data_IF_193529330807
#
_entry.id   IF_193529330807
#
_cell.length_a   1.000
_cell.length_b   1.000
_cell.length_c   1.000
_cell.angle_alpha   90.00
_cell.angle_beta   90.00
_cell.angle_gamma   90.00
#
_symmetry.space_group_name_H-M   'P 1'
#
loop_
_entity.id
_entity.type
_entity.pdbx_description
1 polymer ?
#
# COMPACT_ATOMS: atom_id res chain seq x y z
N UNK A 1 -5.34 30.31 26.66
CA UNK A 1 -5.52 29.72 24.99
C UNK A 1 -4.22 29.86 24.36
N UNK A 2 -3.23 28.45 24.42
CA UNK A 2 -1.83 28.89 23.98
C UNK A 2 -1.79 28.34 22.10
N UNK A 3 -0.89 28.77 21.75
CA UNK A 3 -0.51 29.50 19.94
C UNK A 3 -0.60 28.17 19.51
N UNK A 4 -0.44 26.88 19.54
CA UNK A 4 -0.67 25.67 18.96
C UNK A 4 -1.96 24.57 19.41
N UNK A 5 -2.70 25.26 20.37
CA UNK A 5 -4.48 25.37 20.40
C UNK A 5 -5.07 25.72 19.19
N UNK A 6 -4.69 27.48 18.85
CA UNK A 6 -5.16 27.81 17.88
C UNK A 6 -4.87 27.43 16.62
N UNK A 7 -3.83 27.15 16.30
CA UNK A 7 -3.11 26.36 15.00
C UNK A 7 -3.83 24.70 14.75
N UNK A 8 -4.18 24.62 15.51
CA UNK A 8 -5.38 23.08 15.20
C UNK A 8 -6.49 23.37 14.81
N UNK A 9 -6.96 24.74 15.31
CA UNK A 9 -8.18 25.10 14.39
C UNK A 9 -8.37 25.81 13.02
N UNK A 10 -6.83 25.52 12.64
CA UNK A 10 -6.84 26.52 11.31
C UNK A 10 -7.34 25.07 10.40
N UNK A 11 -8.17 25.47 9.20
CA UNK A 11 -7.76 24.26 8.17
C UNK A 11 -7.04 23.88 7.08
N UNK A 12 -6.42 24.89 7.25
CA UNK A 12 -5.38 25.19 6.49
C UNK A 12 -3.67 24.30 7.08
N UNK A 13 -3.96 24.69 8.32
CA UNK A 13 -2.53 23.73 8.76
C UNK A 13 -3.32 22.41 9.11
N UNK A 14 -4.09 21.77 8.97
CA UNK A 14 -4.61 20.68 9.31
C UNK A 14 -4.60 19.86 7.97
N UNK A 15 -4.46 20.62 6.89
CA UNK A 15 -4.05 19.76 5.15
C UNK A 15 -2.65 20.01 5.16
N UNK A 16 -1.67 20.89 5.69
CA UNK A 16 -0.60 20.35 5.61
C UNK A 16 -0.04 19.05 6.77
N UNK A 17 -0.29 19.57 8.03
CA UNK A 17 0.18 17.92 8.70
C UNK A 17 -0.40 16.81 7.52
N UNK A 18 -1.75 16.55 7.07
CA UNK A 18 -2.22 15.71 6.40
C UNK A 18 -1.04 15.50 5.05
N UNK A 19 -0.58 16.69 4.66
CA UNK A 19 0.36 16.09 3.56
C UNK A 19 1.30 15.59 3.83
N UNK A 20 2.02 16.60 4.60
CA UNK A 20 3.21 15.95 5.36
C UNK A 20 3.04 14.45 5.77
N UNK A 21 2.05 13.81 6.36
CA UNK A 21 2.26 12.41 7.07
C UNK A 21 1.86 11.23 5.62
N UNK A 22 1.36 12.02 4.50
CA UNK A 22 0.99 11.14 3.56
C UNK A 22 2.51 10.92 2.62
N UNK A 23 3.69 12.78 2.58
CA UNK A 23 4.67 12.20 2.45
C UNK A 23 5.72 11.39 3.24
N UNK A 24 5.62 11.43 4.18
CA UNK A 24 6.71 10.33 5.15
C UNK A 24 6.18 9.20 4.95
N UNK A 25 4.79 8.88 4.66
CA UNK A 25 4.11 7.48 4.73
C UNK A 25 4.61 6.75 3.68
N UNK A 26 4.88 7.59 2.33
CA UNK A 26 5.59 7.22 0.71
C UNK A 26 6.95 7.16 1.00
N UNK A 27 7.76 8.38 2.01
CA UNK A 27 9.16 8.08 1.89
C UNK A 27 9.54 6.72 2.75
N UNK A 28 8.90 6.64 4.22
CA UNK A 28 9.11 5.49 4.53
C UNK A 28 8.75 3.73 4.53
N UNK A 29 8.07 3.71 3.08
CA UNK A 29 7.47 2.63 2.49
C UNK A 29 8.19 2.77 1.23
N UNK A 30 8.70 3.72 0.61
CA UNK A 30 9.91 3.56 -0.52
C UNK A 30 11.71 3.51 -0.27
N UNK A 31 12.02 3.74 0.85
CA UNK A 31 12.99 3.89 1.19
C UNK A 31 13.85 2.71 1.60
N UNK A 32 14.87 2.47 0.41
CA UNK A 32 14.87 1.08 0.23
C UNK A 32 14.33 0.04 0.21
N UNK A 33 13.03 0.41 -0.19
CA UNK A 33 12.45 -1.08 -0.37
C UNK A 33 13.38 -2.30 -1.16
N UNK A 34 14.03 -1.77 -2.23
CA UNK A 34 14.84 -3.05 -2.53
C UNK A 34 15.80 -3.63 -1.76
N UNK A 35 16.04 -3.17 -0.39
CA UNK A 35 17.44 -3.41 0.46
C UNK A 35 16.47 -4.34 1.56
N UNK A 36 15.36 -3.74 1.99
CA UNK A 36 14.86 -4.17 3.34
C UNK A 36 13.07 -5.00 3.28
N UNK A 37 12.99 -5.64 3.96
CA UNK A 37 13.79 -6.51 4.43
C UNK A 37 15.26 -7.40 3.49
N UNK A 38 16.01 -7.67 3.96
CA UNK A 38 17.20 -7.78 2.67
C UNK A 38 16.93 -9.92 1.99
N UNK A 39 17.12 -9.38 1.04
CA UNK A 39 17.04 -10.26 -0.16
C UNK A 39 15.17 -10.92 0.11
N UNK A 40 14.79 -12.03 -0.84
CA UNK A 40 13.62 -12.15 -0.63
C UNK A 40 12.84 -13.70 0.56
N UNK A 41 11.56 -12.84 0.43
CA UNK A 41 11.27 -13.69 1.99
C UNK A 41 10.13 -14.78 1.28
N UNK A 42 10.11 -16.09 1.61
CA UNK A 42 9.47 -16.85 1.23
C UNK A 42 8.07 -16.27 0.94
N UNK A 43 7.28 -15.50 1.80
CA UNK A 43 5.87 -15.07 1.55
C UNK A 43 5.86 -14.15 1.01
N UNK A 44 6.74 -13.42 0.09
CA UNK A 44 6.62 -12.85 -1.15
C UNK A 44 7.25 -13.25 -2.17
N UNK A 45 7.71 -14.25 -1.79
CA UNK A 45 7.73 -15.28 -3.41
C UNK A 45 6.82 -16.50 -3.42
N UNK A 46 5.86 -16.77 -3.21
CA UNK A 46 4.81 -17.83 -2.70
C UNK A 46 3.54 -16.92 -3.12
N UNK A 47 3.42 -15.72 -2.52
CA UNK A 47 2.01 -14.65 -3.35
C UNK A 47 2.41 -14.29 -3.91
N UNK A 48 3.43 -13.63 -4.52
CA UNK A 48 3.35 -13.65 -6.12
C UNK A 48 4.47 -14.15 -6.97
N UNK A 49 4.99 -14.90 -7.17
CA UNK A 49 5.82 -16.13 -7.97
C UNK A 49 5.47 -16.69 -8.33
N UNK A 50 4.48 -17.37 -7.16
CA UNK A 50 3.47 -18.66 -7.33
C UNK A 50 2.00 -18.35 -7.67
N UNK A 51 1.33 -17.12 -6.45
CA UNK A 51 -0.06 -17.38 -6.81
C UNK A 51 -0.38 -16.22 -7.64
N UNK A 52 0.39 -14.89 -7.65
CA UNK A 52 -0.03 -14.01 -8.48
C UNK A 52 0.58 -14.15 -10.02
N UNK A 53 1.12 -14.95 -10.05
CA UNK A 53 1.82 -15.38 -12.01
C UNK A 53 0.63 -15.70 -12.06
N UNK A 54 -0.12 -17.18 -11.88
CA UNK A 54 -1.32 -17.28 -12.07
C UNK A 54 -2.14 -16.21 -12.89
N UNK A 55 -2.54 -15.11 -12.49
CA UNK A 55 -3.25 -14.02 -12.66
C UNK A 55 -2.16 -13.27 -13.92
N UNK A 56 -0.87 -13.73 -13.57
CA UNK A 56 -0.06 -12.61 -14.77
C UNK A 56 -0.21 -13.55 -16.06
N UNK A 57 -0.48 -15.13 -16.41
CA UNK A 57 -0.82 -16.28 -17.05
C UNK A 57 -2.26 -16.20 -17.68
N UNK A 58 -2.65 -15.02 -16.86
CA UNK A 58 -4.52 -15.27 -17.70
C UNK A 58 -5.09 -16.52 -16.89
N UNK A 59 -4.88 -17.06 -15.46
CA UNK A 59 -5.46 -17.90 -15.14
C UNK A 59 -6.31 -16.86 -13.81
N UNK A 60 -7.30 -16.35 -14.60
CA UNK A 60 -8.17 -15.61 -13.43
C UNK A 60 -9.15 -16.17 -12.70
N UNK A 61 -8.97 -16.52 -11.93
CA UNK A 61 -10.15 -17.37 -10.84
C UNK A 61 -10.41 -16.68 -9.48
N UNK A 62 -11.27 -16.94 -8.90
CA UNK A 62 -12.10 -16.09 -7.83
C UNK A 62 -11.00 -16.51 -6.27
N UNK A 63 -10.58 -17.69 -6.21
CA UNK A 63 -10.02 -18.45 -5.50
C UNK A 63 -9.38 -19.17 -5.86
N UNK A 64 -7.51 -18.97 -5.56
CA UNK A 64 -6.43 -19.61 -5.73
C UNK A 64 -6.34 -20.62 -4.40
N UNK A 65 -6.14 -21.86 -4.55
CA UNK A 65 -5.78 -22.70 -3.89
C UNK A 65 -4.38 -23.01 -2.98
N UNK A 66 -3.48 -22.40 -4.10
CA UNK A 66 -2.11 -22.54 -3.45
C UNK A 66 -1.65 -22.05 -2.41
N UNK A 67 -1.14 -22.39 -1.44
CA UNK A 67 -0.15 -22.13 -0.22
C UNK A 67 -1.56 -21.69 0.68
N UNK A 68 -2.37 -22.38 1.36
CA UNK A 68 -3.87 -22.61 2.09
C UNK A 68 -5.09 -21.46 1.60
N UNK A 69 -4.34 -21.27 0.63
CA UNK A 69 -5.98 -20.92 -0.18
C UNK A 69 -6.22 -19.46 -0.17
N UNK A 70 -5.77 -18.59 -1.12
CA UNK A 70 -6.42 -17.25 -1.20
C UNK A 70 -7.30 -16.65 -2.27
N UNK A 71 -7.36 -15.25 -1.74
CA UNK A 71 -8.79 -14.76 -2.54
C UNK A 71 -7.87 -13.78 -3.64
N UNK A 72 -8.31 -13.90 -4.39
CA UNK A 72 -8.42 -12.94 -5.88
C UNK A 72 -7.55 -11.79 -6.06
N UNK A 73 -8.45 -11.13 -5.66
CA UNK A 73 -8.61 -9.27 -5.82
C UNK A 73 -6.86 -9.12 -5.65
N UNK A 74 -5.72 -9.13 -4.54
CA UNK A 74 -4.56 -8.75 -4.04
C UNK A 74 -4.16 -9.61 -5.17
N UNK A 75 -3.77 -10.62 -5.53
CA UNK A 75 -3.33 -11.37 -6.62
C UNK A 75 -3.56 -10.97 -8.09
N UNK A 76 -4.79 -10.50 -8.78
CA UNK A 76 -5.00 -9.90 -10.02
C UNK A 76 -4.50 -8.62 -10.17
N UNK A 77 -4.37 -7.92 -8.72
CA UNK A 77 -3.40 -6.06 -9.12
C UNK A 77 -2.07 -6.66 -9.01
N UNK A 78 -1.70 -7.62 -8.16
CA UNK A 78 -0.45 -7.95 -8.24
C UNK A 78 0.44 -8.91 -9.32
N UNK A 79 -0.34 -9.55 -9.96
CA UNK A 79 0.02 -9.94 -11.76
C UNK A 79 0.10 -8.65 -12.53
N UNK A 80 -0.70 -7.66 -12.35
CA UNK A 80 0.08 -5.98 -13.21
C UNK A 80 1.05 -5.72 -13.14
N UNK A 81 1.04 -5.52 -11.33
CA UNK A 81 2.54 -5.24 -11.42
C UNK A 81 3.77 -6.12 -11.53
N UNK A 82 3.72 -6.96 -11.19
CA UNK A 82 4.56 -8.39 -12.27
C UNK A 82 5.07 -8.13 -13.87
N UNK A 83 3.77 -8.02 -14.71
CA UNK A 83 3.24 -7.27 -15.61
C UNK A 83 4.36 -5.93 -16.22
N UNK A 84 4.23 -5.20 -15.13
CA UNK A 84 4.41 -3.85 -15.72
C UNK A 84 6.00 -3.84 -15.10
N UNK A 85 6.69 -4.03 -14.14
CA UNK A 85 7.65 -3.93 -13.38
C UNK A 85 8.41 -5.28 -13.22
N UNK A 86 8.33 -5.96 -13.76
CA UNK A 86 8.76 -7.14 -13.94
C UNK A 86 8.81 -8.43 -12.66
N UNK A 87 9.06 -9.57 -12.63
CA UNK A 87 9.25 -10.57 -11.45
C UNK A 87 10.52 -10.40 -10.84
N UNK A 88 10.92 -9.01 -10.03
CA UNK A 88 11.70 -8.30 -9.16
C UNK A 88 11.05 -7.65 -7.47
N UNK A 89 12.03 -8.01 -6.69
CA UNK A 89 11.64 -7.31 -5.42
C UNK A 89 10.89 -5.61 -5.72
N UNK A 90 10.91 -4.58 -6.53
CA UNK A 90 10.32 -3.96 -6.72
C UNK A 90 8.78 -3.94 -7.38
N UNK A 91 8.68 -4.82 -8.75
CA UNK A 91 7.24 -5.72 -9.07
C UNK A 91 6.04 -6.30 -7.98
N UNK A 92 7.02 -7.21 -6.97
CA UNK A 92 6.53 -7.86 -5.91
C UNK A 92 6.09 -6.96 -4.78
N UNK A 93 6.53 -5.62 -4.55
CA UNK A 93 6.79 -4.63 -3.36
C UNK A 93 5.81 -3.63 -3.69
N UNK A 94 5.32 -3.42 -4.62
CA UNK A 94 5.19 -2.36 -4.79
C UNK A 94 3.72 -1.82 -5.15
N UNK A 95 2.84 -2.92 -5.16
CA UNK A 95 1.54 -2.73 -5.21
C UNK A 95 1.08 -2.49 -3.21
N UNK A 96 1.50 -3.32 -2.14
CA UNK A 96 1.57 -2.90 -1.42
C UNK A 96 2.00 -1.20 -0.52
N UNK A 97 3.06 -1.08 -1.62
CA UNK A 97 3.03 0.68 -1.59
C UNK A 97 2.00 1.13 -1.76
N UNK A 98 1.48 1.26 -2.88
CA UNK A 98 0.52 1.98 -3.40
C UNK A 98 -0.73 1.71 -2.66
N UNK A 99 -1.34 0.68 -2.08
CA UNK A 99 -2.43 0.01 -1.52
C UNK A 99 -2.19 0.71 0.18
N UNK A 100 -0.79 0.49 0.89
CA UNK A 100 -0.67 1.34 1.90
C UNK A 100 -0.72 3.19 1.97
N UNK A 101 -0.21 3.24 0.58
CA UNK A 101 -0.63 5.24 0.52
C UNK A 101 -2.33 4.74 0.67
N UNK A 102 -3.22 4.81 -0.37
CA UNK A 102 -4.15 4.64 -0.78
C UNK A 102 -4.86 4.48 1.05
N UNK A 103 -4.49 3.87 2.10
CA UNK A 103 -5.05 3.64 3.24
C UNK A 103 -4.38 4.82 4.11
N UNK A 104 -3.91 5.28 3.88
CA UNK A 104 -2.97 6.69 4.78
C UNK A 104 -4.48 7.57 4.11
N UNK A 105 -4.11 7.86 2.81
CA UNK A 105 -5.68 9.18 2.72
C UNK A 105 -6.76 8.79 2.74
N UNK A 106 -7.30 7.27 2.70
CA UNK A 106 -8.50 7.46 2.80
C UNK A 106 -8.82 7.56 4.70
N UNK A 107 -8.15 6.84 5.50
CA UNK A 107 -8.38 6.92 6.87
C UNK A 107 -8.43 8.45 7.24
N UNK A 108 -7.69 9.53 6.79
CA UNK A 108 -7.54 10.59 7.00
C UNK A 108 -9.21 10.97 6.74
N UNK A 109 -9.73 10.92 5.50
CA UNK A 109 -10.78 11.47 4.71
C UNK A 109 -12.51 10.44 5.67
N UNK A 110 -11.78 9.50 6.18
CA UNK A 110 -13.20 8.57 7.13
C UNK A 110 -12.86 9.62 8.80
N UNK A 111 -11.42 9.54 9.11
CA UNK A 111 -11.86 10.28 10.60
C UNK A 111 -11.98 12.18 10.35
N UNK A 112 -11.98 12.67 9.22
CA UNK A 112 -12.39 13.88 8.92
C UNK A 112 -13.82 13.80 9.08
N UNK A 113 -14.69 13.30 8.12
CA UNK A 113 -15.92 12.76 7.97
C UNK A 113 -16.41 12.51 9.60
N UNK A 114 -15.93 11.49 10.55
CA UNK A 114 -16.48 10.82 11.51
C UNK A 114 -16.45 11.96 12.69
N UNK A 115 -15.31 12.49 12.63
CA UNK A 115 -15.05 13.71 14.05
C UNK A 115 -15.40 15.29 13.72
N UNK A 116 -15.57 15.43 12.87
CA UNK A 116 -16.16 16.26 11.91
C UNK A 116 -15.59 17.30 12.11
N UNK A 117 -14.27 17.44 12.12
CA UNK A 117 -12.86 18.23 11.47
C UNK A 117 -13.13 19.37 10.55
N UNK A 118 -14.16 20.42 11.12
CA UNK A 118 -14.12 21.17 10.14
C UNK A 118 -13.59 22.23 9.51
#
# INVERSE_FOLDING_TARGET
MNKLTKSLHNPGFLRWVAVAIVLAAFALRTWQLDGVPPGWRDDELINSLVISQHALDGEIAVYYADASGHEALYHLLNGVMLGLFGPNIVGIRLLSVFLGMLTVALTYQVGRRLFNAR
#
